data_IF_265020617632
#
_entry.id   IF_265020617632
#
_cell.length_a   1.000
_cell.length_b   1.000
_cell.length_c   1.000
_cell.angle_alpha   90.00
_cell.angle_beta   90.00
_cell.angle_gamma   90.00
#
_symmetry.space_group_name_H-M   'P 1'
#
loop_
_entity.id
_entity.type
_entity.pdbx_description
1 polymer ?
#
# COMPACT_ATOMS: atom_id res chain seq x y z
N UNK A 1 13.92 13.13 -59.01
CA UNK A 1 12.31 13.49 -58.81
C UNK A 1 11.59 12.54 -57.67
N UNK A 2 11.78 13.14 -56.60
CA UNK A 2 10.61 13.58 -55.70
C UNK A 2 9.74 12.17 -55.70
N UNK A 3 10.06 11.67 -53.95
CA UNK A 3 9.27 10.82 -53.45
C UNK A 3 8.28 10.84 -52.44
N UNK A 4 7.14 11.25 -52.47
CA UNK A 4 6.14 11.82 -51.40
C UNK A 4 6.20 10.59 -50.57
N UNK A 5 5.43 11.53 -49.45
CA UNK A 5 5.71 10.63 -48.09
C UNK A 5 4.43 9.62 -47.90
N UNK A 6 5.15 8.95 -47.28
CA UNK A 6 4.14 7.97 -46.98
C UNK A 6 4.14 7.93 -45.02
N UNK A 7 3.56 8.82 -44.30
CA UNK A 7 3.72 9.55 -42.70
C UNK A 7 2.26 9.73 -42.40
N UNK A 8 1.46 10.41 -43.43
CA UNK A 8 0.00 10.63 -43.14
C UNK A 8 -0.95 9.97 -42.60
N UNK A 9 -1.08 8.46 -42.93
CA UNK A 9 -2.14 7.88 -42.98
C UNK A 9 -2.29 6.92 -41.85
N UNK A 10 -1.02 6.35 -41.01
CA UNK A 10 -1.25 6.08 -39.90
C UNK A 10 -1.53 6.40 -38.21
N UNK A 11 -1.27 7.90 -38.89
CA UNK A 11 -1.86 8.58 -37.25
C UNK A 11 -3.44 9.00 -37.01
N UNK A 12 -4.07 9.17 -38.45
CA UNK A 12 -5.64 9.10 -38.56
C UNK A 12 -6.55 7.72 -38.80
N UNK A 13 -5.74 6.31 -38.70
CA UNK A 13 -6.41 5.38 -38.10
C UNK A 13 -6.58 4.95 -36.35
N UNK A 14 -5.84 5.73 -35.64
CA UNK A 14 -5.67 5.47 -34.09
C UNK A 14 -6.82 6.27 -33.31
N UNK A 15 -7.14 7.08 -34.00
CA UNK A 15 -8.10 8.06 -33.38
C UNK A 15 -9.67 8.52 -33.41
N UNK A 16 -10.46 7.11 -33.34
CA UNK A 16 -11.77 7.13 -34.04
C UNK A 16 -12.60 5.82 -33.25
N UNK A 17 -12.00 5.46 -32.05
CA UNK A 17 -12.53 4.92 -31.08
C UNK A 17 -12.91 5.86 -29.64
N UNK A 18 -14.14 6.28 -29.73
CA UNK A 18 -15.16 7.48 -29.19
C UNK A 18 -14.80 7.02 -28.13
N UNK A 19 -13.80 6.85 -26.93
CA UNK A 19 -13.97 6.53 -25.76
C UNK A 19 -14.95 7.78 -25.30
N UNK A 20 -16.06 7.52 -24.59
CA UNK A 20 -17.02 8.12 -23.83
C UNK A 20 -15.82 8.60 -22.70
N UNK A 21 -15.76 9.96 -23.03
CA UNK A 21 -15.11 10.26 -21.49
C UNK A 21 -15.37 10.39 -20.00
N UNK A 22 -14.40 8.78 -19.45
CA UNK A 22 -14.87 8.43 -17.90
C UNK A 22 -14.95 9.79 -17.24
N UNK A 23 -16.16 9.50 -15.89
CA UNK A 23 -16.03 10.47 -15.31
C UNK A 23 -14.49 11.18 -14.39
N UNK A 24 -14.43 11.97 -14.21
CA UNK A 24 -13.10 12.30 -13.18
C UNK A 24 -13.21 11.43 -12.06
N UNK A 25 -12.07 11.20 -11.73
CA UNK A 25 -11.37 10.81 -10.37
C UNK A 25 -10.57 11.58 -9.53
N UNK A 26 -11.38 11.82 -8.28
CA UNK A 26 -10.33 12.70 -7.33
C UNK A 26 -9.19 11.96 -6.84
N UNK A 27 -8.20 12.04 -6.77
CA UNK A 27 -7.12 11.27 -6.15
C UNK A 27 -6.12 12.21 -5.56
N UNK A 28 -6.01 11.98 -3.71
CA UNK A 28 -5.43 12.68 -2.86
C UNK A 28 -4.19 11.86 -2.28
N UNK A 29 -3.17 12.18 -2.09
CA UNK A 29 -1.99 11.76 -1.87
C UNK A 29 -1.03 11.35 -2.79
N UNK A 30 0.09 11.84 -3.37
CA UNK A 30 1.27 11.22 -4.61
C UNK A 30 2.68 11.21 -4.44
N UNK A 31 2.22 10.63 -3.17
CA UNK A 31 3.43 10.20 -2.18
C UNK A 31 3.88 8.94 -3.45
N UNK A 32 4.86 7.32 -2.82
CA UNK A 32 5.46 6.58 -3.54
C UNK A 32 4.44 5.82 -4.14
N UNK A 33 3.16 5.62 -3.03
CA UNK A 33 2.27 5.05 -3.78
C UNK A 33 0.96 5.32 -4.92
N UNK A 34 0.96 6.59 -4.07
CA UNK A 34 -0.28 6.96 -4.85
C UNK A 34 0.27 7.73 -6.24
N UNK A 35 1.20 8.23 -6.59
CA UNK A 35 1.53 8.73 -7.82
C UNK A 35 1.56 7.48 -8.67
N UNK A 36 2.13 6.22 -8.79
CA UNK A 36 1.89 5.33 -9.69
C UNK A 36 0.40 4.69 -9.42
N UNK A 37 -0.33 4.66 -9.10
CA UNK A 37 -1.86 4.51 -8.59
C UNK A 37 -2.31 5.18 -9.51
N UNK A 38 -2.32 6.15 -9.36
CA UNK A 38 -3.19 7.25 -9.95
C UNK A 38 -2.75 7.14 -11.54
N UNK A 39 -1.32 7.28 -11.83
CA UNK A 39 -0.73 7.15 -13.29
C UNK A 39 -1.38 5.74 -14.02
N UNK A 40 -2.21 4.92 -13.60
CA UNK A 40 -2.29 3.30 -13.78
C UNK A 40 -4.08 4.01 -14.05
N UNK A 41 -4.46 4.96 -13.26
CA UNK A 41 -6.23 4.98 -13.32
C UNK A 41 -5.98 6.13 -14.49
N UNK A 42 -5.20 7.13 -14.93
CA UNK A 42 -5.26 7.59 -16.14
C UNK A 42 -4.75 6.79 -17.75
N UNK A 43 -4.16 5.60 -17.34
CA UNK A 43 -4.05 4.82 -18.07
C UNK A 43 -4.87 4.17 -18.64
N UNK A 44 -5.83 3.65 -17.95
CA UNK A 44 -7.39 3.52 -18.39
C UNK A 44 -8.32 4.10 -18.56
N UNK A 45 -8.03 5.96 -18.83
CA UNK A 45 -8.67 6.72 -19.10
C UNK A 45 -9.42 7.40 -18.68
N UNK A 46 -9.05 7.20 -17.23
CA UNK A 46 -9.65 7.96 -16.16
C UNK A 46 -8.99 10.23 -16.07
N UNK A 47 -9.69 10.78 -16.26
CA UNK A 47 -9.42 12.23 -15.98
C UNK A 47 -9.26 12.09 -14.68
N UNK A 48 -8.25 12.79 -14.35
CA UNK A 48 -7.61 12.62 -12.39
C UNK A 48 -7.93 14.26 -11.72
N UNK A 49 -8.66 14.90 -10.89
CA UNK A 49 -8.68 16.21 -9.98
C UNK A 49 -7.89 15.34 -8.93
N UNK A 50 -6.40 16.10 -8.87
CA UNK A 50 -5.64 15.56 -7.75
C UNK A 50 -4.68 16.53 -6.88
N UNK A 51 -4.93 15.95 -5.64
CA UNK A 51 -4.80 16.71 -4.57
C UNK A 51 -2.86 16.19 -3.69
N UNK A 52 -2.16 17.35 -3.81
CA UNK A 52 -1.12 16.90 -2.73
C UNK A 52 -0.79 17.73 -1.92
N UNK A 53 0.28 17.61 -0.94
CA UNK A 53 0.79 18.57 0.24
C UNK A 53 2.14 19.53 -0.57
N UNK A 54 2.67 18.89 -1.25
CA UNK A 54 3.23 20.18 -2.57
C UNK A 54 2.53 20.30 -3.83
N UNK A 55 2.93 21.57 -4.21
CA UNK A 55 1.81 22.49 -4.73
C UNK A 55 2.18 21.88 -6.46
N UNK A 56 1.27 21.94 -7.42
CA UNK A 56 0.91 22.40 -8.62
C UNK A 56 -0.60 21.04 -9.35
N UNK A 57 -1.52 21.42 -8.07
CA UNK A 57 -2.68 20.97 -8.48
C UNK A 57 -3.95 21.45 -7.81
N UNK A 58 -5.16 21.19 -7.60
CA UNK A 58 -6.06 22.13 -6.61
C UNK A 58 -5.62 22.22 -5.59
N UNK A 59 -6.07 22.96 -4.66
CA UNK A 59 -5.53 23.81 -3.51
C UNK A 59 -6.05 23.38 -1.97
N UNK A 60 -6.90 22.20 -2.34
CA UNK A 60 -7.80 21.63 -0.99
C UNK A 60 -8.20 20.42 -1.61
N UNK A 61 -8.39 19.22 -0.68
CA UNK A 61 -8.96 18.33 -0.29
C UNK A 61 -10.71 18.68 -0.93
N UNK A 62 -11.64 19.37 -0.51
CA UNK A 62 -12.72 20.02 -0.47
C UNK A 62 -12.77 20.46 -2.16
N UNK A 63 -11.51 21.13 -2.97
CA UNK A 63 -11.85 21.17 -4.17
C UNK A 63 -11.52 20.19 -4.97
N UNK A 64 -11.04 18.90 -4.42
CA UNK A 64 -11.09 17.82 -5.32
C UNK A 64 -13.01 17.41 -5.35
N UNK A 65 -13.54 17.42 -3.99
CA UNK A 65 -14.22 17.13 -4.23
C UNK A 65 -16.16 17.26 -4.74
N UNK A 66 -15.93 18.73 -4.73
CA UNK A 66 -16.23 19.79 -5.52
C UNK A 66 -16.29 19.17 -6.90
N UNK A 67 -15.25 18.10 -7.26
CA UNK A 67 -15.14 18.48 -9.03
C UNK A 67 -14.83 16.84 -9.49
N UNK A 68 -15.03 15.94 -8.39
CA UNK A 68 -15.34 14.60 -8.64
C UNK A 68 -16.62 13.66 -7.49
N UNK A 69 -16.98 12.47 -7.64
CA UNK A 69 -17.88 12.00 -7.23
C UNK A 69 -17.51 10.89 -6.90
N UNK A 70 -16.51 10.58 -7.71
CA UNK A 70 -15.30 9.13 -6.94
C UNK A 70 -13.98 9.66 -6.40
N UNK A 71 -13.76 9.26 -4.94
CA UNK A 71 -12.24 9.68 -4.52
C UNK A 71 -11.49 8.79 -3.81
N UNK A 72 -10.26 9.11 -4.26
CA UNK A 72 -9.03 7.68 -3.87
C UNK A 72 -8.62 8.93 -2.81
N UNK A 73 -8.22 8.07 -1.74
CA UNK A 73 -7.02 8.68 -1.00
C UNK A 73 -6.02 8.00 -0.51
N UNK A 74 -4.26 8.53 -0.63
CA UNK A 74 -3.52 7.26 -0.44
C UNK A 74 -2.97 7.84 0.55
N UNK A 75 -2.74 7.77 1.71
CA UNK A 75 -2.34 9.15 2.75
C UNK A 75 -1.26 8.34 3.82
N UNK A 76 0.08 9.08 4.41
CA UNK A 76 0.82 8.07 5.30
C UNK A 76 0.17 7.49 6.92
N UNK A 77 -1.08 8.56 7.35
CA UNK A 77 -1.36 8.13 9.02
C UNK A 77 -2.51 8.25 8.69
N UNK A 78 -3.13 8.20 9.87
CA UNK A 78 -4.68 8.29 10.73
C UNK A 78 -5.02 9.67 10.60
N UNK A 79 -3.93 10.21 11.15
CA UNK A 79 -3.81 11.75 11.23
C UNK A 79 -4.22 12.66 9.90
N UNK A 80 -3.16 12.41 8.92
CA UNK A 80 -3.75 12.75 7.46
C UNK A 80 -4.82 12.33 6.82
N UNK A 81 -5.50 11.20 6.93
CA UNK A 81 -6.44 10.96 6.68
C UNK A 81 -7.70 11.54 7.34
N UNK A 82 -7.76 11.75 8.88
CA UNK A 82 -8.61 12.56 9.55
C UNK A 82 -8.47 13.94 8.84
N UNK A 83 -7.36 14.48 8.40
CA UNK A 83 -7.13 16.16 8.18
C UNK A 83 -7.51 16.26 6.52
N UNK A 84 -7.62 15.20 5.93
CA UNK A 84 -7.92 15.16 4.29
C UNK A 84 -9.52 15.26 4.44
N UNK A 85 -9.71 14.15 5.69
CA UNK A 85 -11.63 14.11 5.36
C UNK A 85 -12.41 15.39 6.05
N UNK A 86 -11.55 15.20 7.09
CA UNK A 86 -12.79 16.69 8.37
C UNK A 86 -12.02 17.93 8.61
N UNK A 87 -11.23 17.77 7.85
CA UNK A 87 -10.08 19.18 8.55
C UNK A 87 -10.45 20.17 7.80
N UNK A 88 -10.55 21.27 8.15
CA UNK A 88 -10.48 22.93 7.70
C UNK A 88 -10.84 22.87 6.06
N UNK A 89 -10.25 22.09 5.14
CA UNK A 89 -10.86 22.32 4.34
C UNK A 89 -10.57 20.89 3.67
N UNK A 90 -11.44 20.02 4.19
CA UNK A 90 -11.59 18.40 3.88
C UNK A 90 -12.68 18.21 2.87
N UNK A 91 -12.00 16.78 2.81
CA UNK A 91 -13.68 16.49 1.50
C UNK A 91 -15.40 16.62 1.83
N UNK A 92 -15.16 16.55 3.00
CA UNK A 92 -16.64 16.86 3.90
C UNK A 92 -17.24 18.07 3.86
N UNK A 93 -16.22 18.82 3.46
CA UNK A 93 -16.97 20.46 3.09
C UNK A 93 -17.51 20.48 2.04
N UNK A 94 -17.29 19.72 1.03
CA UNK A 94 -18.04 19.81 -0.38
C UNK A 94 -18.46 18.44 -1.23
N UNK A 95 -18.04 17.70 -0.58
CA UNK A 95 -18.75 16.27 -0.86
C UNK A 95 -20.18 16.08 -1.25
N UNK A 96 -20.42 15.41 -2.47
CA UNK A 96 -21.73 15.65 -2.88
C UNK A 96 -22.24 14.16 -2.40
N UNK A 97 -23.91 13.92 -2.33
CA UNK A 97 -24.45 13.12 -2.16
C UNK A 97 -24.54 12.24 -2.90
N UNK A 98 -23.74 10.67 -2.87
CA UNK A 98 -23.97 9.50 -3.63
C UNK A 98 -22.47 9.27 -4.35
N UNK A 99 -21.30 10.45 -3.72
CA UNK A 99 -20.38 10.32 -3.86
C UNK A 99 -19.61 8.81 -2.83
N UNK A 100 -18.89 8.51 -3.93
CA UNK A 100 -17.80 6.97 -3.40
C UNK A 100 -16.23 7.38 -2.85
N UNK A 101 -16.22 7.40 -1.96
CA UNK A 101 -14.96 7.76 -1.03
C UNK A 101 -14.00 6.59 -1.20
N UNK A 102 -13.22 6.27 -1.34
CA UNK A 102 -12.33 5.07 -0.98
C UNK A 102 -10.94 5.38 -0.99
N UNK A 103 -10.33 4.95 0.71
CA UNK A 103 -9.40 5.18 1.68
C UNK A 103 -8.38 3.95 1.26
N UNK A 104 -7.28 4.12 0.47
CA UNK A 104 -6.26 2.77 0.52
C UNK A 104 -5.41 3.30 0.87
N UNK A 105 -5.09 4.28 2.25
CA UNK A 105 -4.18 3.93 3.31
C UNK A 105 -4.04 3.19 4.14
N UNK A 106 -3.26 2.43 5.19
CA UNK A 106 -2.87 1.95 5.88
C UNK A 106 -3.31 2.43 7.16
N UNK A 107 -4.91 2.57 7.98
CA UNK A 107 -4.77 3.26 8.70
C UNK A 107 -5.59 2.58 9.88
N UNK A 108 -5.86 3.22 11.02
CA UNK A 108 -6.25 2.38 12.08
C UNK A 108 -7.98 2.01 12.00
N UNK A 109 -8.46 0.87 12.07
CA UNK A 109 -9.41 0.49 11.69
C UNK A 109 -10.79 1.34 12.44
N UNK A 110 -10.43 1.23 13.66
CA UNK A 110 -11.52 2.48 13.93
C UNK A 110 -11.54 3.75 13.46
N UNK A 111 -10.46 4.35 13.05
CA UNK A 111 -10.41 5.70 12.64
C UNK A 111 -11.65 5.46 10.59
N UNK A 112 -11.07 4.27 10.23
CA UNK A 112 -12.12 3.96 8.94
C UNK A 112 -13.91 4.10 9.15
N UNK A 113 -13.97 3.45 10.42
CA UNK A 113 -15.46 3.42 10.37
C UNK A 113 -15.92 4.65 11.29
N UNK A 114 -15.49 5.71 11.78
CA UNK A 114 -15.49 7.05 12.25
C UNK A 114 -15.71 7.83 11.13
N UNK A 115 -14.35 7.46 10.41
CA UNK A 115 -14.85 8.68 8.79
C UNK A 115 -15.58 8.01 8.17
N UNK A 116 -15.89 6.50 8.08
CA UNK A 116 -17.42 6.52 7.63
C UNK A 116 -18.50 6.91 7.91
N UNK A 117 -18.99 7.09 9.24
CA UNK A 117 -19.99 7.98 9.68
C UNK A 117 -20.30 9.35 9.02
N UNK A 118 -19.19 9.83 9.65
CA UNK A 118 -18.97 11.38 8.73
C UNK A 118 -19.57 11.32 7.08
N UNK A 119 -18.78 10.69 6.60
CA UNK A 119 -18.95 10.39 4.99
C UNK A 119 -20.84 10.02 5.15
N UNK A 120 -21.34 9.19 5.37
CA UNK A 120 -22.43 8.65 5.66
C UNK A 120 -23.50 9.53 5.83
N UNK A 121 -23.55 10.45 6.74
CA UNK A 121 -23.88 12.01 7.50
C UNK A 121 -24.39 12.65 6.27
N UNK A 122 -23.34 13.22 5.56
CA UNK A 122 -23.24 13.73 4.29
C UNK A 122 -23.96 12.61 2.79
N UNK A 123 -24.54 12.04 3.30
CA UNK A 123 -25.17 10.71 2.29
C UNK A 123 -23.82 10.33 1.10
N UNK A 124 -23.17 10.43 1.20
CA UNK A 124 -21.89 9.91 0.72
C UNK A 124 -22.00 7.98 1.19
N UNK A 125 -20.83 7.82 0.27
CA UNK A 125 -20.40 6.10 0.73
C UNK A 125 -18.84 6.04 0.66
N UNK A 126 -18.09 5.36 1.94
CA UNK A 126 -17.00 5.43 2.61
C UNK A 126 -16.53 3.81 1.92
N UNK A 127 -15.17 3.15 1.64
CA UNK A 127 -14.95 2.18 1.69
C UNK A 127 -13.49 1.89 1.97
N UNK A 128 -13.16 1.43 2.67
CA UNK A 128 -11.27 1.12 3.16
C UNK A 128 -10.83 0.38 2.16
N UNK A 129 -9.92 0.54 1.39
CA UNK A 129 -9.44 -0.21 0.64
C UNK A 129 -8.03 -0.40 0.89
N UNK A 130 -6.68 -0.59 1.84
CA UNK A 130 -5.57 -0.73 2.00
C UNK A 130 -4.99 -1.95 0.97
N UNK A 131 -3.68 -1.38 0.54
CA UNK A 131 -3.12 -2.36 -0.74
C UNK A 131 -2.08 -3.14 0.16
N UNK A 132 -1.62 -3.85 -1.16
CA UNK A 132 -0.07 -5.02 -0.56
C UNK A 132 0.29 -4.92 -2.17
N UNK A 133 1.42 -5.22 -2.22
CA UNK A 133 2.86 -4.88 -3.30
C UNK A 133 3.80 -4.27 -3.37
N UNK A 134 3.79 -3.16 -2.45
CA UNK A 134 4.91 -2.51 -2.40
C UNK A 134 5.00 -1.33 -3.72
N UNK A 135 6.23 -0.73 -4.17
CA UNK A 135 6.26 0.26 -5.34
C UNK A 135 6.10 -0.58 -6.61
N UNK A 136 6.91 -1.23 -6.34
CA UNK A 136 6.95 -2.01 -7.76
C UNK A 136 5.54 -2.31 -8.50
N UNK A 137 4.24 -3.18 -7.29
CA UNK A 137 3.05 -3.54 -7.81
C UNK A 137 2.05 -2.64 -7.94
N UNK A 138 2.33 -1.29 -7.45
CA UNK A 138 1.91 -0.04 -7.80
C UNK A 138 2.11 0.22 -9.16
N UNK A 139 3.34 0.45 -9.74
CA UNK A 139 3.72 0.97 -10.78
C UNK A 139 3.65 0.05 -12.19
N UNK A 140 2.83 -1.27 -11.72
CA UNK A 140 2.56 -2.21 -12.80
C UNK A 140 1.34 -2.48 -12.62
N UNK A 141 0.81 -1.72 -11.69
CA UNK A 141 -0.49 -2.24 -11.43
C UNK A 141 -1.23 -3.49 -10.68
N UNK A 142 -0.57 -4.30 -10.51
CA UNK A 142 -0.49 -5.75 -10.12
C UNK A 142 -1.29 -5.29 -8.32
N UNK A 143 -1.18 -4.39 -7.67
CA UNK A 143 -1.59 -4.20 -6.11
C UNK A 143 -2.65 -5.42 -5.75
N UNK A 144 -2.78 -5.75 -4.63
CA UNK A 144 -3.53 -6.72 -3.91
C UNK A 144 -4.82 -5.34 -3.10
N UNK A 145 -5.84 -5.49 -3.06
CA UNK A 145 -6.43 -4.33 -2.73
C UNK A 145 -7.76 -5.39 -1.27
N UNK A 146 -7.79 -5.01 -0.53
CA UNK A 146 -8.58 -5.50 0.81
C UNK A 146 -9.81 -4.61 0.61
N UNK A 147 -10.70 -4.58 0.69
CA UNK A 147 -12.04 -3.66 0.71
C UNK A 147 -12.98 -3.91 1.33
N UNK A 148 -13.20 -3.44 2.54
CA UNK A 148 -14.23 -3.35 3.53
C UNK A 148 -15.57 -1.99 3.22
N UNK A 149 -16.63 -2.03 3.40
CA UNK A 149 -17.36 -1.12 3.08
C UNK A 149 -18.97 -1.85 2.86
N UNK A 150 -19.43 -1.09 2.01
CA UNK A 150 -20.96 -1.74 1.78
C UNK A 150 -21.04 -2.43 0.43
N UNK A 151 -21.10 -3.55 0.58
CA UNK A 151 -20.99 -4.97 -0.63
C UNK A 151 -21.94 -4.56 -1.72
N UNK A 152 -23.13 -3.75 -1.66
CA UNK A 152 -23.72 -3.33 -2.68
C UNK A 152 -22.89 -2.16 -3.85
N UNK A 153 -22.17 -1.61 -3.18
CA UNK A 153 -21.14 -0.58 -3.51
C UNK A 153 -19.55 -0.95 -4.26
N UNK A 154 -19.63 -2.39 -3.59
CA UNK A 154 -18.53 -2.96 -3.65
C UNK A 154 -18.00 -3.03 -5.57
N UNK A 155 -18.65 -3.36 -6.40
CA UNK A 155 -18.82 -3.40 -7.92
C UNK A 155 -18.03 -2.38 -8.83
N UNK A 156 -18.17 -1.23 -7.69
CA UNK A 156 -18.11 0.16 -8.17
C UNK A 156 -16.76 0.82 -7.89
N UNK A 157 -16.59 0.22 -6.59
CA UNK A 157 -14.97 0.42 -6.22
C UNK A 157 -14.27 -0.71 -6.81
N UNK A 158 -14.73 -1.48 -7.16
CA UNK A 158 -13.64 -2.79 -7.98
C UNK A 158 -13.54 -2.28 -9.46
N UNK A 159 -14.02 -1.90 -10.14
CA UNK A 159 -14.05 -1.22 -11.78
C UNK A 159 -12.88 -0.29 -11.53
N UNK A 160 -12.66 1.03 -10.25
CA UNK A 160 -11.74 2.06 -10.33
C UNK A 160 -10.64 0.80 -10.00
N UNK A 161 -10.42 0.50 -8.29
CA UNK A 161 -9.33 -0.72 -8.08
C UNK A 161 -8.93 -1.10 -8.95
N UNK A 162 -9.47 -1.98 -9.66
CA UNK A 162 -8.85 -2.76 -10.96
C UNK A 162 -8.21 -2.50 -11.69
N UNK A 163 -7.72 -0.73 -12.31
CA UNK A 163 -7.31 -0.51 -13.11
C UNK A 163 -5.85 -0.43 -12.32
N UNK A 164 -5.68 -0.34 -11.06
CA UNK A 164 -3.96 0.09 -10.31
C UNK A 164 -4.17 -1.84 -9.39
N UNK A 165 -4.70 -2.77 -9.66
CA UNK A 165 -4.20 -3.69 -8.86
C UNK A 165 -4.91 -5.51 -10.09
N UNK A 166 -4.23 -6.27 -9.55
CA UNK A 166 -4.38 -7.60 -10.01
C UNK A 166 -5.57 -8.46 -9.15
N UNK A 167 -5.83 -7.87 -7.94
CA UNK A 167 -6.70 -8.52 -6.87
C UNK A 167 -7.59 -7.48 -6.06
N UNK A 168 -8.73 -7.48 -6.08
CA UNK A 168 -9.84 -6.42 -5.52
C UNK A 168 -10.36 -7.86 -4.69
N UNK A 169 -10.39 -7.84 -3.25
CA UNK A 169 -10.90 -8.30 -2.48
C UNK A 169 -12.25 -7.78 -1.58
N UNK A 170 -13.39 -7.94 -1.88
CA UNK A 170 -14.43 -7.49 -0.31
C UNK A 170 -14.32 -8.70 0.55
N UNK A 171 -13.94 -7.58 1.82
CA UNK A 171 -13.44 -8.13 3.32
C UNK A 171 -14.69 -7.94 4.36
N UNK A 172 -15.35 -7.47 3.72
CA UNK A 172 -17.00 -7.56 4.60
C UNK A 172 -17.00 -5.88 4.63
N UNK A 173 -17.48 -5.34 6.03
CA UNK A 173 -17.91 -4.38 6.40
C UNK A 173 -16.81 -3.16 6.80
N UNK A 174 -16.83 -1.80 6.82
CA UNK A 174 -15.97 -0.76 6.81
C UNK A 174 -14.82 -1.25 8.21
N UNK A 175 -13.61 -1.01 8.20
CA UNK A 175 -12.85 -1.45 8.75
C UNK A 175 -12.16 -3.02 8.70
N UNK A 176 -13.18 -3.87 7.89
CA UNK A 176 -12.35 -5.04 7.42
C UNK A 176 -11.06 -5.22 6.32
N UNK A 177 -11.35 -4.37 5.63
CA UNK A 177 -9.80 -4.23 5.17
C UNK A 177 -8.61 -3.49 5.69
N UNK A 178 -8.73 -2.47 6.39
CA UNK A 178 -7.64 -2.18 7.14
C UNK A 178 -7.40 -3.47 8.47
N UNK A 179 -8.38 -4.00 8.52
CA UNK A 179 -7.97 -5.65 9.72
C UNK A 179 -7.16 -6.59 8.77
N UNK A 180 -7.85 -7.12 7.56
CA UNK A 180 -7.30 -7.96 6.92
C UNK A 180 -5.42 -7.35 6.58
N UNK A 181 -5.42 -6.06 6.11
CA UNK A 181 -4.21 -5.53 6.23
C UNK A 181 -3.31 -5.53 7.04
N UNK A 182 -3.16 -5.04 8.27
CA UNK A 182 -2.87 -4.91 9.72
C UNK A 182 -2.25 -6.53 9.93
N UNK A 183 -3.35 -7.86 9.80
CA UNK A 183 -3.15 -9.18 9.97
C UNK A 183 -1.81 -9.47 9.31
N UNK A 184 -1.97 -9.43 8.14
CA UNK A 184 -0.93 -9.49 6.58
C UNK A 184 0.38 -9.04 7.47
N UNK A 185 0.21 -7.63 7.55
CA UNK A 185 1.47 -7.11 7.76
C UNK A 185 2.58 -7.82 8.81
N UNK A 186 1.24 -8.08 9.81
CA UNK A 186 1.85 -8.51 11.12
C UNK A 186 2.29 -9.79 10.94
N UNK A 187 2.02 -10.96 10.21
CA UNK A 187 2.21 -12.06 10.00
C UNK A 187 3.66 -11.81 9.13
N UNK A 188 3.38 -11.09 8.22
CA UNK A 188 4.96 -10.76 6.87
C UNK A 188 6.34 -10.25 7.93
N UNK A 189 6.24 -9.50 9.35
CA UNK A 189 7.08 -8.83 10.01
C UNK A 189 7.72 -10.31 11.01
N UNK A 190 6.65 -11.47 11.27
CA UNK A 190 7.30 -12.08 12.12
C UNK A 190 7.55 -13.16 11.13
N UNK A 191 7.55 -13.29 9.78
CA UNK A 191 7.76 -14.41 8.59
C UNK A 191 9.59 -13.96 8.22
N UNK A 192 9.68 -12.31 8.12
CA UNK A 192 10.88 -11.81 7.90
C UNK A 192 11.75 -12.15 9.16
N UNK A 193 11.67 -11.35 10.16
CA UNK A 193 12.66 -11.78 11.55
C UNK A 193 13.06 -13.13 11.33
N UNK A 194 11.89 -14.19 11.47
CA UNK A 194 11.64 -15.92 11.48
C UNK A 194 12.86 -15.98 10.50
N UNK A 195 12.62 -15.79 8.84
CA UNK A 195 13.64 -15.80 7.99
C UNK A 195 14.86 -15.18 8.29
N UNK A 196 14.82 -14.00 9.01
CA UNK A 196 16.16 -13.19 9.32
C UNK A 196 17.52 -14.35 10.13
N UNK A 197 16.22 -14.85 11.28
CA UNK A 197 17.31 -15.91 12.37
C UNK A 197 17.83 -16.61 11.45
N UNK A 198 16.93 -17.86 10.86
CA UNK A 198 16.90 -19.18 10.79
C UNK A 198 18.84 -18.64 9.85
N UNK A 199 18.17 -17.62 8.19
CA UNK A 199 19.12 -18.05 7.56
C UNK A 199 20.83 -17.03 8.50
N UNK A 200 20.49 -16.56 9.01
CA UNK A 200 21.86 -16.19 9.96
C UNK A 200 22.37 -17.10 11.13
N UNK A 201 21.63 -18.09 11.58
CA UNK A 201 21.75 -19.23 12.02
C UNK A 201 22.67 -20.45 11.72
N UNK A 202 22.16 -20.50 10.25
CA UNK A 202 22.73 -21.89 9.52
C UNK A 202 23.62 -21.32 8.56
N UNK A 203 24.15 -19.65 8.59
CA UNK A 203 25.53 -19.47 7.85
C UNK A 203 26.18 -19.28 8.98
N UNK A 204 25.94 -19.18 10.59
CA UNK A 204 27.10 -19.60 11.12
C UNK A 204 27.34 -20.72 11.88
N UNK A 205 26.33 -21.56 11.36
CA UNK A 205 26.95 -23.23 11.08
C UNK A 205 27.67 -23.86 10.17
N UNK A 206 28.15 -22.86 9.22
CA UNK A 206 28.59 -23.45 7.92
C UNK A 206 27.84 -23.65 6.74
N UNK A 207 26.57 -23.22 6.32
CA UNK A 207 26.19 -23.57 5.81
C UNK A 207 26.39 -22.25 4.65
N UNK A 208 26.10 -22.71 2.96
CA UNK A 208 26.31 -21.94 1.94
C UNK A 208 24.38 -21.07 2.41
N UNK A 209 24.80 -19.99 1.87
CA UNK A 209 23.35 -18.99 2.04
C UNK A 209 22.20 -19.90 1.03
N UNK A 210 22.83 -19.69 -0.41
CA UNK A 210 21.89 -20.44 -1.57
C UNK A 210 21.12 -21.48 -1.31
N UNK A 211 22.16 -22.49 -0.60
CA UNK A 211 21.65 -23.59 -0.34
C UNK A 211 20.66 -24.18 0.94
N UNK A 212 20.77 -22.94 1.72
CA UNK A 212 20.26 -22.52 3.29
C UNK A 212 18.70 -22.05 2.35
N UNK A 213 18.36 -21.06 1.54
CA UNK A 213 17.34 -20.82 0.88
C UNK A 213 16.66 -21.69 0.50
N UNK A 214 17.32 -22.37 -0.21
CA UNK A 214 16.41 -23.62 -1.44
C UNK A 214 16.10 -24.56 -0.53
N UNK A 215 16.74 -25.27 0.70
CA UNK A 215 16.35 -26.42 1.67
C UNK A 215 14.67 -25.22 2.45
N UNK A 216 15.13 -23.97 2.85
CA UNK A 216 13.94 -23.46 3.27
C UNK A 216 12.72 -23.83 1.97
N UNK A 217 12.64 -23.39 0.73
CA UNK A 217 11.82 -23.15 -0.05
C UNK A 217 11.50 -24.27 0.06
N UNK A 218 12.18 -25.71 -0.45
CA UNK A 218 11.57 -27.21 -0.58
C UNK A 218 10.88 -27.18 0.48
N UNK A 219 11.00 -27.25 1.60
CA UNK A 219 10.44 -27.60 2.81
C UNK A 219 9.33 -26.58 3.78
N UNK A 220 8.95 -27.22 5.07
CA UNK A 220 7.76 -26.56 5.66
C UNK A 220 8.11 -25.39 6.07
N UNK A 221 9.48 -24.64 6.30
CA UNK A 221 9.91 -23.47 6.58
C UNK A 221 9.81 -22.23 5.38
N UNK A 222 8.92 -22.81 4.69
CA UNK A 222 8.98 -21.54 2.97
C UNK A 222 7.45 -20.58 3.96
N UNK A 223 8.20 -19.11 3.43
CA UNK A 223 7.34 -18.47 3.55
C UNK A 223 7.49 -17.25 2.39
N UNK A 224 6.72 -16.55 1.95
CA UNK A 224 6.96 -15.03 1.40
C UNK A 224 8.29 -14.73 1.38
N UNK A 225 8.87 -14.26 2.56
CA UNK A 225 9.92 -13.54 3.12
C UNK A 225 11.17 -14.75 2.64
N UNK A 226 10.93 -15.99 2.67
CA UNK A 226 12.06 -16.64 1.87
C UNK A 226 12.08 -16.83 0.42
N UNK A 227 10.99 -17.14 0.02
CA UNK A 227 11.17 -17.59 -1.45
C UNK A 227 11.08 -16.58 -2.11
N UNK A 228 10.53 -15.59 -1.66
CA UNK A 228 9.95 -14.10 -3.14
C UNK A 228 11.24 -12.86 -2.43
N UNK A 229 11.48 -13.11 -0.91
CA UNK A 229 11.60 -11.58 -0.79
C UNK A 229 13.10 -11.50 0.26
N UNK A 230 14.10 -12.54 0.02
CA UNK A 230 14.81 -12.99 0.68
C UNK A 230 16.08 -11.82 1.44
N UNK A 231 15.98 -11.92 3.08
CA UNK A 231 16.44 -10.85 3.84
C UNK A 231 17.91 -10.77 3.38
N UNK A 232 19.15 -12.13 2.80
CA UNK A 232 20.35 -11.90 2.87
C UNK A 232 21.10 -11.81 1.27
N UNK A 233 22.24 -10.88 1.46
CA UNK A 233 22.29 -9.78 0.56
C UNK A 233 23.05 -11.18 -0.16
N UNK A 234 22.86 -11.22 -1.75
CA UNK A 234 23.70 -12.31 -3.19
C UNK A 234 22.82 -13.73 -2.61
N UNK A 235 21.46 -14.01 -2.11
CA UNK A 235 20.42 -14.69 -1.91
C UNK A 235 20.00 -14.56 -3.26
N UNK A 236 19.26 -13.42 -3.39
CA UNK A 236 18.05 -13.22 -4.42
C UNK A 236 18.85 -11.94 -5.25
N UNK A 237 18.34 -12.10 -6.34
CA UNK A 237 18.11 -10.63 -7.40
C UNK A 237 16.82 -9.96 -7.47
N UNK A 238 17.21 -8.36 -7.43
CA UNK A 238 15.87 -7.61 -7.73
C UNK A 238 15.05 -7.62 -6.48
N UNK A 239 15.65 -8.02 -5.25
CA UNK A 239 14.74 -7.37 -3.95
C UNK A 239 16.22 -6.45 -3.18
N UNK A 240 15.39 -5.94 -2.26
CA UNK A 240 16.29 -4.87 -1.64
C UNK A 240 17.25 -5.76 -0.65
N UNK A 241 17.31 -6.66 -0.26
CA UNK A 241 18.71 -7.50 0.20
C UNK A 241 19.72 -7.29 -0.78
N UNK A 242 19.88 -7.28 -2.15
CA UNK A 242 20.76 -7.22 -3.27
C UNK A 242 21.06 -5.92 -3.58
N UNK A 243 20.66 -4.62 -2.92
CA UNK A 243 20.73 -3.54 -3.05
C UNK A 243 21.01 -2.43 -1.88
N UNK A 244 21.87 -3.14 -0.62
CA UNK A 244 22.01 -2.23 0.66
C UNK A 244 20.63 -2.11 0.92
N UNK A 245 19.52 -3.05 1.19
CA UNK A 245 18.40 -2.28 1.46
C UNK A 245 17.86 -0.94 1.50
N UNK A 246 18.06 -0.68 0.24
CA UNK A 246 17.72 0.19 -0.53
C UNK A 246 15.64 -0.11 -1.24
N UNK A 247 14.77 1.02 -1.25
CA UNK A 247 13.57 0.93 -2.00
C UNK A 247 12.77 -0.15 -0.79
N UNK A 248 12.02 -0.67 -1.49
CA UNK A 248 11.17 -2.02 -0.87
C UNK A 248 10.11 -1.14 -0.02
N UNK A 249 9.80 -1.63 1.14
CA UNK A 249 8.78 -1.88 1.82
C UNK A 249 9.89 -0.56 3.40
N UNK A 250 9.91 0.38 3.99
CA UNK A 250 10.26 0.82 5.04
C UNK A 250 10.54 0.65 6.04
N UNK A 251 11.13 0.15 6.74
CA UNK A 251 11.61 -0.06 8.00
C UNK A 251 10.59 0.54 9.32
N UNK A 252 10.34 1.89 9.03
CA UNK A 252 9.41 2.91 9.95
C UNK A 252 7.41 2.22 9.39
N UNK A 253 7.38 2.49 8.10
CA UNK A 253 6.16 1.85 7.45
C UNK A 253 5.84 0.42 8.21
N UNK A 254 7.02 -0.67 8.19
CA UNK A 254 6.46 -1.50 9.49
C UNK A 254 6.25 -1.24 10.79
N UNK A 255 7.26 -0.61 11.20
CA UNK A 255 7.03 -0.16 12.75
C UNK A 255 5.34 0.54 12.92
N UNK A 256 5.14 1.18 11.83
CA UNK A 256 3.54 1.68 12.31
C UNK A 256 2.56 0.97 12.06
N UNK A 257 2.66 -0.40 10.80
CA UNK A 257 1.67 -1.36 11.07
C UNK A 257 1.48 -2.25 12.01
N UNK A 258 2.83 -2.39 12.75
CA UNK A 258 2.92 -3.30 14.01
C UNK A 258 2.16 -2.59 14.98
N UNK A 259 2.46 -1.10 15.03
CA UNK A 259 1.62 -0.66 15.79
C UNK A 259 0.07 -0.17 15.96
N UNK A 260 -0.33 -0.30 14.85
CA UNK A 260 -1.63 -0.80 14.72
C UNK A 260 -2.46 -2.10 15.30
N UNK A 261 -1.55 -3.02 14.53
CA UNK A 261 -2.13 -4.13 14.54
C UNK A 261 -1.78 -4.58 16.20
N UNK A 262 -0.92 -3.83 17.39
CA UNK A 262 -1.02 -4.12 18.98
C UNK A 262 -2.23 -3.03 19.46
N UNK A 263 -2.35 -2.06 18.66
CA UNK A 263 -3.28 -1.62 19.56
C UNK A 263 -5.05 -2.15 18.88
N UNK A 264 -5.34 -2.12 18.17
CA UNK A 264 -5.92 -3.31 17.49
C UNK A 264 -6.27 -4.46 18.38
N UNK A 265 -5.22 -5.10 18.69
CA UNK A 265 -4.65 -6.04 20.14
C UNK A 265 -5.25 -6.21 21.07
N UNK A 266 -5.05 -4.84 21.78
CA UNK A 266 -5.44 -4.12 22.95
C UNK A 266 -6.79 -3.89 22.99
N UNK A 267 -7.46 -3.19 22.06
CA UNK A 267 -8.91 -3.04 22.21
C UNK A 267 -9.56 -3.83 21.75
N UNK A 268 -9.36 -5.08 21.36
CA UNK A 268 -10.17 -6.63 21.05
C UNK A 268 -9.16 -8.00 22.08
N UNK A 269 -8.27 -7.34 22.88
CA UNK A 269 -8.00 -8.39 24.14
C UNK A 269 -7.52 -9.52 23.17
N UNK A 270 -6.72 -9.34 22.25
CA UNK A 270 -6.44 -10.49 21.54
C UNK A 270 -4.71 -10.56 22.46
N UNK A 271 -4.05 -11.65 22.26
CA UNK A 271 -2.90 -11.71 22.63
C UNK A 271 -1.96 -12.23 20.98
N UNK A 272 -1.28 -10.88 20.82
CA UNK A 272 -0.25 -11.24 20.11
C UNK A 272 1.39 -10.96 20.47
N UNK A 273 1.73 -12.35 21.08
CA UNK A 273 2.90 -12.16 21.58
C UNK A 273 4.30 -11.81 20.69
N UNK A 274 4.40 -12.77 19.69
CA UNK A 274 5.30 -12.54 18.23
C UNK A 274 5.08 -11.48 17.68
N UNK A 275 3.69 -10.69 17.71
CA UNK A 275 3.28 -9.36 16.57
C UNK A 275 4.21 -8.65 17.83
N UNK A 276 3.71 -8.55 19.10
CA UNK A 276 4.41 -7.54 20.11
C UNK A 276 5.79 -6.95 19.80
N UNK A 277 6.14 -8.59 20.08
CA UNK A 277 8.08 -8.59 19.66
C UNK A 277 8.23 -7.84 18.66
N UNK A 278 8.06 -8.36 17.58
CA UNK A 278 8.37 -8.03 16.19
C UNK A 278 8.14 -6.68 16.31
N UNK A 279 7.19 -5.93 16.42
CA UNK A 279 6.57 -4.18 16.85
C UNK A 279 7.90 -3.97 18.00
N UNK A 280 8.48 -4.09 18.72
CA UNK A 280 9.35 -3.84 19.54
C UNK A 280 10.77 -3.78 18.30
N UNK A 281 10.89 -4.76 18.00
CA UNK A 281 12.23 -4.97 16.82
C UNK A 281 12.67 -3.88 15.83
N UNK A 282 11.40 -4.00 15.21
CA UNK A 282 11.06 -3.02 14.60
C UNK A 282 11.35 -0.87 14.80
N UNK A 283 10.85 -1.48 16.12
CA UNK A 283 11.17 0.10 16.70
C UNK A 283 12.44 0.26 17.36
N UNK A 284 13.29 -0.34 17.62
CA UNK A 284 14.16 -0.61 17.65
C UNK A 284 15.18 -0.40 16.68
N UNK A 285 14.88 -0.60 15.52
CA UNK A 285 16.03 -0.94 14.31
C UNK A 285 15.48 0.41 13.71
N UNK A 286 14.61 1.28 13.67
CA UNK A 286 14.06 3.18 13.85
C UNK A 286 15.05 3.98 14.56
N UNK A 287 15.23 3.38 15.94
CA UNK A 287 16.40 4.17 16.94
C UNK A 287 17.26 3.58 16.20
N UNK A 288 18.13 2.47 16.01
CA UNK A 288 19.58 2.42 15.42
C UNK A 288 19.74 2.96 13.72
N UNK A 289 19.07 3.58 12.97
CA UNK A 289 19.46 4.31 12.14
C UNK A 289 18.95 3.19 10.95
N UNK A 290 18.07 2.59 10.76
CA UNK A 290 17.81 1.64 9.80
C UNK A 290 16.37 2.58 9.34
N UNK A 291 15.81 3.53 9.87
CA UNK A 291 14.42 3.82 9.56
C UNK A 291 14.00 3.95 7.89
N UNK A 292 15.11 4.22 7.08
CA UNK A 292 15.21 4.69 5.90
C UNK A 292 15.48 3.29 5.15
N UNK A 293 15.48 2.18 5.67
CA UNK A 293 15.90 0.84 4.98
C UNK A 293 15.04 0.26 5.06
N UNK A 294 14.40 -0.66 3.83
CA UNK A 294 13.79 -1.83 3.50
C UNK A 294 13.52 -2.44 5.00
N UNK A 295 12.73 -3.40 5.32
CA UNK A 295 12.14 -3.96 6.86
C UNK A 295 12.96 -5.06 6.82
N UNK A 296 13.37 -5.82 5.34
CA UNK A 296 14.35 -6.70 5.60
C UNK A 296 15.70 -6.82 5.89
N UNK A 297 16.14 -5.30 6.26
CA UNK A 297 16.82 -5.33 7.05
C UNK A 297 17.50 -5.51 8.59
N UNK A 298 16.58 -6.17 9.03
CA UNK A 298 16.25 -7.00 10.13
C UNK A 298 17.53 -7.96 10.19
N UNK A 299 17.73 -8.54 8.85
CA UNK A 299 18.98 -9.48 8.57
C UNK A 299 20.08 -8.65 9.61
N UNK A 300 20.53 -6.95 8.46
CA UNK A 300 21.57 -6.95 8.86
C UNK A 300 22.04 -6.66 10.40
N UNK A 301 20.69 -5.67 10.99
CA UNK A 301 20.31 -5.45 12.18
C UNK A 301 20.68 -6.67 13.51
N UNK A 302 20.46 -7.88 12.77
CA UNK A 302 20.83 -9.09 13.80
C UNK A 302 21.92 -9.39 13.72
N UNK A 303 22.71 -8.84 12.59
CA UNK A 303 24.15 -9.50 12.53
C UNK A 303 24.90 -8.38 13.30
N UNK A 304 24.61 -7.26 13.24
CA UNK A 304 25.60 -6.01 13.65
C UNK A 304 25.57 -5.80 15.55
N UNK A 305 24.30 -6.74 15.84
CA UNK A 305 24.50 -7.09 17.44
C UNK A 305 25.05 -7.69 18.36
N UNK A 306 26.04 -8.26 17.32
CA UNK A 306 27.04 -9.33 17.88
C UNK A 306 28.44 -9.15 18.19
N UNK A 307 28.63 -7.89 17.61
CA UNK A 307 29.99 -6.91 18.07
C UNK A 307 30.30 -6.69 19.46
N UNK A 308 29.90 -7.19 19.88
CA UNK A 308 30.03 -6.75 21.89
C UNK A 308 31.24 -7.93 22.04
#
# INVERSE_FOLDING_TARGET
>A
MLSAPIESNILKSVCSRSMASKTPVGFIGLGNMGNPMAKNLMKHGYPLIIYDVFPDVVSSPADVAEKADRIITMLPTSINAVEAYSGTNGILKKVKKGSLLIDSSTIDPSVSKELAKEVEKMGAVFMDAPVSGGVGAARSGNLTFMVGGVEEEFAAAQELLGCMGSNVVYCGAVGNGQAAKICNNMLLAISMIGTAEAMNLGIRLGLDPKLLAKILNMSSGRCWSSDTYNPVPGVMDGVPSANNYQGGFGTTLMAKDLGLAQDSATSTKSPILLGSLAHQIYRMMCAKGYSKKDFSSVFQFLREEENF
#
